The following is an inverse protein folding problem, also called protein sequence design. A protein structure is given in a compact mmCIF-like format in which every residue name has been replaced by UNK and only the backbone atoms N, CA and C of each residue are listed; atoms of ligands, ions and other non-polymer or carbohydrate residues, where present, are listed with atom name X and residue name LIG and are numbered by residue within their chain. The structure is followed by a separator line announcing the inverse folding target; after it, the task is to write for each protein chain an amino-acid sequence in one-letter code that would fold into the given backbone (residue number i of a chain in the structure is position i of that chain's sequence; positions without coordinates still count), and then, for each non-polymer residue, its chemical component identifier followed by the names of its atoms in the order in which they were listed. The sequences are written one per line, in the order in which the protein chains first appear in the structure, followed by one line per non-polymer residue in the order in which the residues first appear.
data_IF_442909410783
#
_entry.id   IF_442909410783
#
_cell.length_a   1.000
_cell.length_b   1.000
_cell.length_c   1.000
_cell.angle_alpha   90.00
_cell.angle_beta   90.00
_cell.angle_gamma   90.00
#
_symmetry.space_group_name_H-M   'P 1'
#
loop_
_entity.id
_entity.type
_entity.pdbx_description
1 polymer ?
#
# COMPACT_ATOMS: atom_id res chain seq x y z
N UNK A 1 0.02 4.22 24.26
CA UNK A 1 -0.44 4.38 22.66
C UNK A 1 0.41 4.55 21.44
N UNK A 2 0.60 4.72 20.21
CA UNK A 2 1.15 4.54 18.90
C UNK A 2 1.73 6.37 18.87
N UNK A 3 2.54 6.90 18.62
CA UNK A 3 3.06 7.94 18.21
C UNK A 3 3.25 8.04 16.76
N UNK A 4 1.21 8.98 16.76
CA UNK A 4 1.22 9.15 15.02
C UNK A 4 1.86 10.23 14.43
N UNK A 5 2.97 10.54 15.15
CA UNK A 5 4.55 11.47 14.12
C UNK A 5 5.30 10.81 13.67
N UNK A 6 5.15 9.40 13.84
CA UNK A 6 6.16 8.53 13.25
C UNK A 6 5.72 7.35 12.77
N UNK A 7 5.24 7.44 11.54
CA UNK A 7 4.43 6.56 10.47
C UNK A 7 5.50 5.38 10.42
N UNK A 8 5.01 3.94 10.05
CA UNK A 8 6.15 3.08 9.59
C UNK A 8 6.13 3.25 8.08
N UNK A 9 5.31 3.63 7.36
CA UNK A 9 4.97 4.30 6.15
C UNK A 9 4.04 5.43 5.60
N UNK A 10 4.15 6.55 5.28
CA UNK A 10 2.79 7.12 4.19
C UNK A 10 3.10 7.57 3.34
N UNK A 11 1.67 7.64 2.11
CA UNK A 11 2.26 7.67 0.97
C UNK A 11 1.23 8.95 0.53
N UNK A 12 1.39 9.87 0.03
CA UNK A 12 0.46 10.39 -0.71
C UNK A 12 0.13 10.43 -2.35
N UNK A 13 -1.55 10.06 -2.61
CA UNK A 13 -1.40 10.06 -4.19
C UNK A 13 -1.99 11.19 -4.43
N UNK A 14 -1.80 11.65 -5.54
CA UNK A 14 -1.84 12.75 -6.44
C UNK A 14 -3.04 12.44 -7.85
N UNK A 15 -4.00 13.25 -7.64
CA UNK A 15 -4.59 12.46 -9.14
C UNK A 15 -5.54 11.31 -8.96
N UNK A 16 -5.08 10.41 -8.10
CA UNK A 16 -6.39 9.90 -7.98
C UNK A 16 -6.43 9.09 -6.14
N UNK A 17 -7.40 8.99 -5.36
CA UNK A 17 -7.48 8.86 -4.47
C UNK A 17 -8.02 7.08 -4.22
N UNK A 18 -7.14 6.41 -2.96
CA UNK A 18 -7.37 4.85 -2.49
C UNK A 18 -8.88 5.28 -2.24
N UNK A 19 -9.28 3.51 -2.78
CA UNK A 19 -10.94 3.41 -1.74
C UNK A 19 -11.23 2.15 -1.31
N UNK A 20 -10.06 1.13 -1.47
CA UNK A 20 -10.07 0.05 -0.63
C UNK A 20 -8.32 -0.65 -0.39
N UNK A 21 -8.32 -1.45 0.08
CA UNK A 21 -6.61 -2.38 0.71
C UNK A 21 -7.28 -3.53 1.37
N UNK A 22 -6.19 -4.32 1.13
CA UNK A 22 -6.08 -5.76 1.95
C UNK A 22 -4.24 -6.16 1.91
N UNK A 23 -4.42 -6.74 3.16
CA UNK A 23 -2.74 -6.97 3.22
C UNK A 23 -3.10 -8.60 2.77
N UNK A 24 -2.04 -9.62 2.33
CA UNK A 24 -2.10 -10.88 1.96
C UNK A 24 -1.52 -11.52 3.50
N UNK A 25 -2.09 -11.88 4.19
CA UNK A 25 -2.02 -12.91 5.31
C UNK A 25 -1.44 -13.66 5.54
N UNK A 26 -1.22 -14.38 3.96
CA UNK A 26 -0.65 -15.43 4.22
C UNK A 26 0.75 -15.74 3.71
N UNK A 27 1.49 -14.49 3.47
CA UNK A 27 2.79 -14.12 3.45
C UNK A 27 3.31 -13.03 4.55
N UNK A 28 3.11 -12.38 4.89
CA UNK A 28 3.18 -11.60 5.84
C UNK A 28 3.95 -11.86 6.85
N UNK A 29 5.09 -11.14 7.29
CA UNK A 29 6.26 -11.80 7.92
C UNK A 29 6.40 -10.65 8.93
N UNK A 30 7.10 -10.30 10.05
CA UNK A 30 7.94 -8.83 10.51
C UNK A 30 8.81 -8.06 9.42
N UNK A 31 9.62 -8.27 8.52
CA UNK A 31 10.15 -7.79 7.58
C UNK A 31 9.42 -7.38 6.23
N UNK A 32 8.02 -8.22 5.89
CA UNK A 32 7.56 -7.98 4.59
C UNK A 32 6.21 -8.01 5.34
N UNK A 33 4.95 -6.79 4.53
CA UNK A 33 3.97 -6.91 4.52
C UNK A 33 3.05 -6.68 3.59
N UNK A 34 2.96 -7.18 2.49
CA UNK A 34 2.51 -7.02 0.92
C UNK A 34 0.93 -6.48 1.23
N UNK A 35 0.92 -5.31 0.82
CA UNK A 35 -0.53 -4.52 0.67
C UNK A 35 -0.93 -4.46 -1.33
N UNK A 36 -2.43 -4.39 -1.37
CA UNK A 36 -2.72 -4.21 -2.28
C UNK A 36 -3.57 -2.72 -1.93
N UNK A 37 -3.53 -1.95 -2.91
CA UNK A 37 -4.30 -0.92 -2.79
C UNK A 37 -5.33 -0.45 -3.95
N UNK A 38 -6.46 0.07 -3.65
CA UNK A 38 -7.23 -0.02 -4.63
C UNK A 38 -7.97 1.23 -4.97
N UNK A 39 -7.35 1.95 -6.07
CA UNK A 39 -7.74 3.71 -6.43
C UNK A 39 -9.40 3.82 -7.08
N UNK A 40 -9.99 5.08 -6.98
CA UNK A 40 -11.22 5.61 -7.88
C UNK A 40 -11.38 5.24 -9.23
N UNK A 41 -10.29 5.30 -9.97
CA UNK A 41 -10.13 5.33 -11.54
C UNK A 41 -9.60 3.73 -11.69
N UNK A 42 -9.94 2.80 -10.98
CA UNK A 42 -9.87 1.57 -11.17
C UNK A 42 -8.09 0.92 -10.96
N UNK A 43 -7.21 1.70 -10.94
CA UNK A 43 -6.20 1.05 -10.58
C UNK A 43 -5.83 0.25 -9.46
N UNK A 44 -5.14 -0.63 -9.80
CA UNK A 44 -4.61 -1.43 -8.09
C UNK A 44 -2.78 -0.92 -8.36
N UNK A 45 -2.78 -0.81 -6.85
CA UNK A 45 -1.24 -0.95 -6.30
C UNK A 45 -0.71 -1.71 -5.40
N UNK A 46 0.34 -3.10 -5.81
CA UNK A 46 1.10 -3.34 -4.65
C UNK A 46 2.00 -2.85 -4.51
N UNK A 47 1.97 -2.84 -2.99
CA UNK A 47 3.51 -2.15 -2.15
C UNK A 47 3.80 -3.09 -1.27
N UNK A 48 4.84 -3.04 -0.76
CA UNK A 48 4.82 -3.19 0.93
C UNK A 48 5.39 -1.99 1.65
N UNK A 49 4.73 -1.58 2.67
CA UNK A 49 5.03 -0.41 3.26
C UNK A 49 6.37 -0.90 4.79
N UNK A 50 6.83 -2.08 4.98
CA UNK A 50 7.94 -2.41 5.56
C UNK A 50 8.85 -2.22 4.94
N UNK A 51 9.40 -2.92 3.47
CA UNK A 51 10.55 -2.69 3.24
C UNK A 51 10.40 -1.75 2.32
N UNK A 52 9.18 -0.93 1.46
CA UNK A 52 9.42 -0.31 0.72
C UNK A 52 9.82 -0.21 -0.41
N UNK A 53 10.04 -1.24 -1.12
CA UNK A 53 11.03 -1.87 -2.58
C UNK A 53 9.94 -2.36 -3.39
N UNK A 54 9.18 -2.58 -2.81
CA UNK A 54 8.05 -3.10 -3.49
C UNK A 54 7.15 -2.06 -4.16
N UNK A 55 6.85 -1.77 -5.42
CA UNK A 55 6.04 -0.71 -6.10
C UNK A 55 5.67 -1.31 -7.61
N UNK A 56 3.96 -1.95 -7.74
CA UNK A 56 3.78 -2.27 -8.71
C UNK A 56 2.17 -1.77 -8.84
N UNK A 57 1.87 -1.26 -10.34
CA UNK A 57 0.49 -0.63 -10.60
C UNK A 57 0.10 -2.17 -11.55
N UNK A 58 -1.32 -2.10 -11.66
CA UNK A 58 -1.99 -2.66 -12.13
C UNK A 58 -2.92 -2.13 -13.24
N UNK A 59 -3.67 -2.05 -14.28
CA UNK A 59 -4.55 -1.76 -14.98
C UNK A 59 -4.64 -0.33 -15.33
N UNK A 60 -2.99 0.29 -15.74
CA UNK A 60 -2.71 1.54 -16.22
C UNK A 60 -3.60 1.80 -17.35
N UNK A 61 -4.04 1.64 -18.43
CA UNK A 61 -5.22 1.80 -19.37
C UNK A 61 -5.56 2.87 -19.27
#
# INVERSE_FOLDING_TARGET
AVDLNKPVDKKLYKGTNPTCHNFNQTTATAEEAPLLVGFSTGQIQLIDPIKKDLNRLYNEE
#
